data_IF_094829696638
#
_entry.id   IF_094829696638
#
_cell.length_a   1.000
_cell.length_b   1.000
_cell.length_c   1.000
_cell.angle_alpha   90.00
_cell.angle_beta   90.00
_cell.angle_gamma   90.00
#
_symmetry.space_group_name_H-M   'P 1'
#
loop_
_entity.id
_entity.type
_entity.pdbx_description
1 polymer ?
#
# COMPACT_ATOMS: atom_id res chain seq x y z
N UNK A 1 -35.53 -8.90 -28.06
CA UNK A 1 -34.32 -9.02 -27.41
C UNK A 1 -33.07 -8.85 -28.38
N UNK A 2 -32.79 -8.44 -28.46
CA UNK A 2 -31.97 -8.29 -29.90
C UNK A 2 -30.30 -9.10 -29.29
N UNK A 3 -30.28 -10.30 -30.10
CA UNK A 3 -29.00 -10.60 -29.92
C UNK A 3 -27.82 -10.14 -29.73
N UNK A 4 -26.64 -10.38 -28.64
CA UNK A 4 -25.87 -9.60 -28.16
C UNK A 4 -25.04 -9.73 -29.23
N UNK A 5 -24.33 -8.51 -30.19
CA UNK A 5 -23.40 -8.66 -31.43
C UNK A 5 -22.22 -8.88 -30.53
N UNK A 6 -21.31 -10.12 -31.27
CA UNK A 6 -19.87 -10.24 -31.31
C UNK A 6 -18.86 -9.98 -32.14
N UNK A 7 -17.75 -9.58 -31.65
CA UNK A 7 -16.65 -8.56 -32.21
C UNK A 7 -15.72 -9.91 -32.25
N UNK A 8 -14.77 -9.40 -33.36
CA UNK A 8 -13.47 -10.63 -33.11
C UNK A 8 -12.48 -9.73 -32.48
N UNK A 9 -11.14 -10.25 -32.12
CA UNK A 9 -9.97 -9.79 -31.31
C UNK A 9 -9.10 -9.67 -32.30
N UNK A 10 -9.51 -8.35 -33.40
CA UNK A 10 -8.67 -7.93 -34.51
C UNK A 10 -7.43 -6.60 -33.86
N UNK A 11 -6.84 -5.98 -34.78
CA UNK A 11 -5.47 -5.03 -34.18
C UNK A 11 -6.79 -3.75 -33.64
N UNK A 12 -7.85 -4.14 -33.98
CA UNK A 12 -9.32 -3.08 -33.25
C UNK A 12 -9.43 -3.15 -32.23
N UNK A 13 -8.87 -4.42 -31.76
CA UNK A 13 -9.42 -4.49 -30.18
C UNK A 13 -9.63 -2.82 -29.21
N UNK A 14 -10.24 -3.20 -27.66
CA UNK A 14 -10.31 -2.19 -26.98
C UNK A 14 -9.09 -2.20 -25.95
N UNK A 15 -9.22 -0.57 -26.21
CA UNK A 15 -7.69 0.12 -25.70
C UNK A 15 -7.86 -0.62 -24.17
N UNK A 16 -6.24 -0.77 -23.86
CA UNK A 16 -5.72 -1.12 -22.50
C UNK A 16 -6.52 -0.24 -21.41
N UNK A 17 -7.10 -1.76 -20.12
CA UNK A 17 -7.81 -1.03 -19.08
C UNK A 17 -9.35 -1.44 -19.54
N UNK A 18 -9.72 -1.23 -20.55
CA UNK A 18 -11.57 -1.04 -21.15
C UNK A 18 -12.09 -1.77 -20.82
N UNK A 19 -13.01 -1.87 -20.27
CA UNK A 19 -14.18 -3.58 -19.60
C UNK A 19 -14.52 -3.61 -21.04
N UNK A 20 -14.57 -5.13 -21.16
CA UNK A 20 -15.56 -5.57 -21.98
C UNK A 20 -16.01 -7.00 -21.40
N UNK A 21 -17.28 -7.37 -22.52
CA UNK A 21 -17.45 -9.23 -21.91
C UNK A 21 -16.54 -9.79 -23.05
N UNK A 22 -16.33 -11.03 -22.47
CA UNK A 22 -14.97 -11.45 -23.48
C UNK A 22 -15.89 -12.96 -23.25
N UNK A 23 -15.65 -13.72 -24.31
CA UNK A 23 -16.19 -15.11 -25.06
C UNK A 23 -14.51 -15.71 -25.14
N UNK A 24 -14.44 -16.86 -24.69
CA UNK A 24 -13.44 -17.49 -23.89
C UNK A 24 -14.01 -19.06 -23.87
N UNK A 25 -13.24 -20.28 -24.86
CA UNK A 25 -13.78 -21.38 -24.95
C UNK A 25 -14.64 -21.75 -24.30
N UNK A 26 -15.87 -21.09 -25.14
CA UNK A 26 -17.38 -20.95 -24.14
C UNK A 26 -18.32 -20.44 -23.48
N UNK A 27 -16.74 -19.47 -22.32
CA UNK A 27 -17.18 -19.15 -21.09
C UNK A 27 -17.37 -17.81 -21.59
N UNK A 28 -18.44 -16.45 -20.61
CA UNK A 28 -18.61 -15.50 -20.81
C UNK A 28 -17.99 -14.67 -19.33
N UNK A 29 -17.12 -13.75 -19.29
CA UNK A 29 -17.01 -13.10 -18.62
C UNK A 29 -16.41 -11.77 -18.91
N UNK A 30 -16.74 -10.36 -17.32
CA UNK A 30 -15.68 -9.14 -17.65
C UNK A 30 -14.64 -9.36 -17.52
N UNK A 31 -13.82 -8.69 -18.28
CA UNK A 31 -12.48 -8.53 -18.80
C UNK A 31 -11.81 -7.42 -19.24
N UNK A 32 -10.80 -7.07 -18.85
CA UNK A 32 -10.49 -6.10 -19.23
C UNK A 32 -8.89 -6.19 -20.42
N UNK A 33 -7.96 -5.90 -21.13
CA UNK A 33 -6.77 -5.93 -21.52
C UNK A 33 -5.69 -5.47 -20.89
N UNK A 34 -4.60 -5.87 -20.61
CA UNK A 34 -3.82 -5.14 -19.77
C UNK A 34 -2.48 -5.05 -20.54
N UNK A 35 -0.95 -4.19 -20.29
CA UNK A 35 -0.20 -4.32 -20.48
C UNK A 35 0.80 -4.32 -19.23
N UNK A 36 1.90 -5.04 -19.23
CA UNK A 36 3.35 -4.61 -18.32
C UNK A 36 4.05 -3.79 -18.46
N UNK A 37 4.94 -3.55 -17.89
CA UNK A 37 6.20 -2.25 -18.68
C UNK A 37 7.18 -2.84 -19.63
N UNK A 38 7.41 -4.19 -19.50
CA UNK A 38 7.29 -4.63 -20.87
C UNK A 38 7.09 -4.99 -21.78
N UNK A 39 5.85 -4.52 -22.00
CA UNK A 39 5.25 -4.38 -23.33
C UNK A 39 4.33 -5.60 -23.51
N UNK A 40 4.39 -6.99 -22.41
CA UNK A 40 3.56 -8.01 -23.12
C UNK A 40 2.25 -7.53 -22.44
N UNK A 41 1.51 -8.39 -23.02
CA UNK A 41 -0.21 -8.17 -23.07
C UNK A 41 -0.84 -9.13 -22.95
N UNK A 42 -1.86 -8.95 -21.87
CA UNK A 42 -3.16 -10.02 -21.73
C UNK A 42 -4.20 -9.79 -21.37
N UNK A 43 -4.81 -10.60 -20.54
CA UNK A 43 -6.25 -10.81 -20.02
C UNK A 43 -6.44 -10.75 -18.66
N UNK A 44 -6.98 -9.64 -18.10
CA UNK A 44 -7.56 -9.65 -16.93
C UNK A 44 -9.11 -9.47 -16.81
N UNK A 45 -9.48 -10.84 -15.68
CA UNK A 45 -10.97 -10.77 -15.27
C UNK A 45 -11.26 -9.95 -14.03
N UNK A 46 -12.49 -9.80 -13.69
CA UNK A 46 -12.96 -9.07 -12.19
C UNK A 46 -13.36 -10.40 -11.62
N UNK A 47 -13.12 -10.72 -10.71
CA UNK A 47 -13.96 -11.61 -9.96
C UNK A 47 -13.74 -11.21 -8.60
N UNK A 48 -15.09 -11.04 -8.32
CA UNK A 48 -15.10 -10.40 -6.61
C UNK A 48 -14.88 -8.97 -6.35
N UNK A 49 -15.05 -8.01 -7.63
CA UNK A 49 -14.05 -6.55 -7.54
C UNK A 49 -12.64 -6.99 -7.67
N UNK A 50 -12.09 -8.08 -7.48
CA UNK A 50 -10.55 -7.86 -7.80
C UNK A 50 -9.89 -8.29 -9.58
N UNK A 51 -8.93 -8.00 -10.07
CA UNK A 51 -8.44 -8.06 -11.01
C UNK A 51 -7.35 -9.85 -10.92
N UNK A 52 -7.78 -10.51 -11.71
CA UNK A 52 -7.44 -11.88 -11.95
C UNK A 52 -6.79 -12.16 -13.21
N UNK A 53 -5.30 -12.68 -13.68
CA UNK A 53 -5.08 -12.70 -14.30
C UNK A 53 -5.29 -13.67 -14.92
N UNK A 54 -6.09 -13.81 -16.61
CA UNK A 54 -6.00 -14.66 -17.25
C UNK A 54 -5.36 -15.16 -18.63
N UNK A 55 -5.01 -16.89 -18.95
CA UNK A 55 -6.06 -17.45 -17.68
C UNK A 55 -5.03 -17.58 -16.23
N UNK A 56 -5.87 -18.41 -15.50
CA UNK A 56 -5.50 -18.59 -14.14
C UNK A 56 -4.14 -19.23 -14.26
N UNK A 57 -3.08 -18.78 -13.55
CA UNK A 57 -1.50 -19.69 -13.75
C UNK A 57 -2.07 -21.08 -13.24
N UNK A 58 -1.13 -21.80 -14.16
CA UNK A 58 -1.81 -23.59 -13.98
C UNK A 58 -3.01 -24.18 -14.71
N UNK A 59 -3.45 -23.09 -15.38
CA UNK A 59 -5.23 -23.61 -16.11
C UNK A 59 -4.99 -23.50 -17.48
N UNK A 60 -3.97 -23.12 -18.04
CA UNK A 60 -3.78 -22.17 -19.63
C UNK A 60 -4.46 -23.39 -20.46
N UNK A 61 -4.20 -24.82 -20.28
CA UNK A 61 -4.45 -25.99 -21.28
C UNK A 61 -5.79 -26.01 -21.54
N UNK A 62 -7.12 -25.40 -20.35
CA UNK A 62 -8.41 -25.35 -20.44
C UNK A 62 -8.65 -24.38 -20.54
N UNK A 63 -8.38 -23.18 -20.77
CA UNK A 63 -8.86 -21.85 -21.09
C UNK A 63 -8.12 -21.90 -22.80
N UNK A 64 -7.64 -22.58 -23.29
CA UNK A 64 -7.18 -22.03 -25.00
C UNK A 64 -6.03 -20.73 -24.63
N UNK A 65 -5.11 -20.67 -25.58
CA UNK A 65 -4.24 -19.66 -26.14
C UNK A 65 -4.84 -17.80 -25.39
N UNK A 66 -5.90 -17.61 -26.62
CA UNK A 66 -6.54 -16.62 -26.32
C UNK A 66 -8.03 -16.56 -26.55
N UNK A 67 -8.50 -15.09 -26.06
CA UNK A 67 -10.21 -15.03 -26.34
C UNK A 67 -10.30 -15.71 -27.72
N UNK A 68 -11.80 -15.81 -28.13
CA UNK A 68 -12.27 -15.67 -29.09
C UNK A 68 -13.14 -14.61 -29.90
N UNK A 69 -13.83 -14.10 -29.44
CA UNK A 69 -14.68 -12.69 -29.27
C UNK A 69 -14.84 -11.37 -28.09
N UNK A 70 -14.80 -10.87 -27.99
CA UNK A 70 -15.65 -9.75 -27.09
C UNK A 70 -16.48 -8.85 -27.54
N UNK A 71 -17.22 -8.33 -26.74
CA UNK A 71 -18.31 -7.33 -26.90
C UNK A 71 -18.13 -6.06 -26.04
N UNK A 72 -19.05 -4.82 -26.29
CA UNK A 72 -19.14 -3.77 -25.05
C UNK A 72 -19.81 -4.25 -23.94
N UNK A 73 -19.41 -3.70 -23.16
CA UNK A 73 -20.26 -4.14 -21.73
C UNK A 73 -21.55 -2.99 -21.81
N UNK A 74 -21.71 -1.86 -22.41
CA UNK A 74 -22.74 -0.99 -22.30
C UNK A 74 -22.68 -0.85 -24.29
N UNK A 75 -22.90 -0.84 -24.85
CA UNK A 75 -23.21 -0.75 -26.46
C UNK A 75 -23.35 0.74 -26.96
N UNK A 76 -24.60 1.13 -26.02
CA UNK A 76 -25.03 2.28 -26.49
C UNK A 76 -24.23 3.89 -25.78
N UNK A 77 -23.25 3.32 -25.58
CA UNK A 77 -22.28 4.27 -24.35
C UNK A 77 -20.86 3.98 -25.51
N UNK A 78 -20.47 3.26 -26.67
CA UNK A 78 -19.69 2.66 -27.22
C UNK A 78 -18.90 4.17 -28.20
N UNK A 79 -18.30 4.47 -27.86
CA UNK A 79 -17.84 6.05 -28.93
C UNK A 79 -16.80 5.63 -30.43
N UNK A 80 -15.99 4.59 -30.22
CA UNK A 80 -15.03 4.07 -30.83
C UNK A 80 -15.22 3.37 -31.96
N UNK A 81 -15.57 3.31 -33.44
CA UNK A 81 -16.04 2.31 -34.23
C UNK A 81 -15.72 1.05 -33.89
N UNK A 82 -16.71 0.42 -34.13
CA UNK A 82 -16.80 -1.47 -33.90
C UNK A 82 -16.21 -1.85 -35.40
N UNK A 83 -15.89 -2.81 -34.93
CA UNK A 83 -15.29 -4.01 -36.15
C UNK A 83 -16.81 -4.69 -37.00
N UNK A 84 -16.81 -5.45 -37.89
CA UNK A 84 -17.46 -6.25 -38.45
C UNK A 84 -17.96 -7.12 -37.30
N UNK A 85 -19.09 -7.53 -37.19
CA UNK A 85 -19.81 -8.09 -36.11
C UNK A 85 -19.57 -9.72 -36.75
N UNK A 86 -18.94 -10.74 -36.13
CA UNK A 86 -19.09 -12.12 -36.11
C UNK A 86 -20.32 -12.75 -36.60
N UNK A 87 -21.05 -12.79 -37.97
CA UNK A 87 -21.74 -13.47 -38.00
C UNK A 87 -21.74 -14.99 -38.42
N UNK A 88 -22.80 -15.60 -37.23
CA UNK A 88 -22.72 -17.01 -36.88
C UNK A 88 -23.07 -17.11 -35.15
N UNK A 89 -23.55 -18.38 -34.99
CA UNK A 89 -23.71 -18.77 -33.94
C UNK A 89 -22.06 -18.77 -33.34
N UNK A 90 -21.36 -18.03 -33.25
CA UNK A 90 -20.04 -18.44 -32.63
C UNK A 90 -19.73 -18.61 -30.58
N UNK A 91 -20.90 -18.06 -30.12
CA UNK A 91 -21.28 -18.66 -28.86
C UNK A 91 -22.51 -19.26 -28.97
N UNK A 92 -23.04 -20.26 -29.38
CA UNK A 92 -23.51 -21.04 -28.80
C UNK A 92 -23.51 -21.68 -27.92
N UNK A 93 -24.24 -21.13 -26.70
CA UNK A 93 -23.80 -21.25 -25.28
C UNK A 93 -23.83 -22.77 -25.41
N UNK A 94 -22.19 -23.15 -24.92
CA UNK A 94 -22.67 -24.60 -24.72
C UNK A 94 -23.43 -24.62 -23.39
N UNK A 95 -24.16 -25.37 -23.55
CA UNK A 95 -25.11 -25.43 -22.50
C UNK A 95 -24.28 -26.46 -21.54
N UNK A 96 -24.48 -25.52 -20.56
CA UNK A 96 -23.05 -26.77 -19.59
C UNK A 96 -24.38 -27.50 -18.61
N UNK A 97 -24.62 -28.57 -19.38
CA UNK A 97 -25.52 -29.52 -18.39
C UNK A 97 -25.53 -28.99 -17.38
N UNK A 98 -26.20 -28.44 -16.68
CA UNK A 98 -26.09 -28.91 -15.41
C UNK A 98 -26.69 -29.79 -14.38
N UNK A 99 -25.41 -30.59 -14.41
CA UNK A 99 -25.63 -32.17 -14.25
C UNK A 99 -26.41 -32.88 -13.51
N UNK A 100 -27.74 -32.90 -13.84
CA UNK A 100 -28.54 -34.07 -13.01
C UNK A 100 -27.80 -35.03 -12.00
N UNK A 101 -27.97 -34.24 -10.93
CA UNK A 101 -27.52 -35.48 -9.43
C UNK A 101 -28.35 -36.53 -10.12
N UNK A 102 -28.10 -37.69 -10.65
CA UNK A 102 -28.36 -38.83 -10.79
C UNK A 102 -29.22 -39.43 -9.02
N UNK A 103 -30.55 -39.26 -8.72
CA UNK A 103 -31.00 -40.40 -7.58
C UNK A 103 -31.09 -41.70 -8.22
N UNK A 104 -30.40 -42.17 -6.84
CA UNK A 104 -31.13 -44.25 -7.32
C UNK A 104 -29.91 -45.10 -7.61
N UNK A 105 -28.73 -45.30 -6.94
CA UNK A 105 -28.28 -46.48 -6.04
C UNK A 105 -27.77 -46.05 -4.70
N UNK A 106 -28.21 -46.39 -3.74
CA UNK A 106 -27.17 -46.13 -1.99
C UNK A 106 -28.08 -45.01 -0.88
N UNK A 107 -29.00 -45.21 -0.97
CA UNK A 107 -30.11 -44.69 0.41
C UNK A 107 -29.09 -44.64 1.79
N UNK A 108 -28.36 -45.68 1.77
CA UNK A 108 -27.61 -46.12 3.36
C UNK A 108 -26.17 -45.31 2.80
N UNK A 109 -25.12 -45.43 1.85
CA UNK A 109 -24.26 -45.08 1.99
C UNK A 109 -23.98 -43.67 1.78
N UNK A 110 -25.16 -42.92 1.27
CA UNK A 110 -25.23 -41.56 0.88
C UNK A 110 -25.85 -40.67 2.43
N UNK A 111 -26.46 -41.25 3.63
CA UNK A 111 -26.17 -40.72 4.56
C UNK A 111 -25.01 -40.33 5.79
N UNK A 112 -24.07 -41.50 5.39
CA UNK A 112 -22.66 -41.18 5.84
C UNK A 112 -21.88 -40.27 5.14
N UNK A 113 -21.82 -40.45 3.68
CA UNK A 113 -21.55 -39.31 2.82
C UNK A 113 -21.44 -37.96 3.16
N UNK A 114 -23.31 -37.76 3.52
CA UNK A 114 -23.68 -36.66 3.58
C UNK A 114 -23.14 -36.22 5.12
N UNK A 115 -23.18 -36.73 6.05
CA UNK A 115 -22.21 -36.28 7.54
C UNK A 115 -21.49 -35.96 7.27
N UNK A 116 -20.14 -36.76 6.41
CA UNK A 116 -19.11 -36.31 6.60
C UNK A 116 -18.75 -35.33 5.77
N UNK A 117 -19.60 -35.05 4.55
CA UNK A 117 -19.88 -33.51 3.80
C UNK A 117 -19.78 -32.48 4.62
N UNK A 118 -21.06 -32.43 5.49
CA UNK A 118 -21.38 -31.95 6.51
C UNK A 118 -20.48 -31.65 7.49
N UNK A 119 -19.73 -32.38 7.55
CA UNK A 119 -18.75 -32.35 8.76
C UNK A 119 -17.44 -31.47 7.92
N UNK A 120 -16.83 -31.63 7.15
CA UNK A 120 -15.94 -31.17 6.22
C UNK A 120 -16.73 -29.48 5.70
N UNK A 121 -17.84 -29.12 5.40
CA UNK A 121 -18.81 -27.72 5.36
C UNK A 121 -18.42 -27.04 6.81
N UNK A 122 -18.64 -27.56 7.90
CA UNK A 122 -19.14 -27.25 8.98
C UNK A 122 -17.10 -27.09 9.39
N UNK A 123 -16.51 -27.53 9.05
CA UNK A 123 -14.76 -27.09 9.37
C UNK A 123 -14.26 -26.24 7.97
N UNK A 124 -14.56 -26.34 7.05
CA UNK A 124 -14.19 -25.23 6.03
C UNK A 124 -14.75 -23.67 6.61
N UNK A 125 -15.99 -23.95 7.36
CA UNK A 125 -16.78 -22.80 7.83
C UNK A 125 -16.06 -22.14 8.74
N UNK A 126 -15.40 -23.02 9.65
CA UNK A 126 -14.73 -23.17 11.31
C UNK A 126 -13.53 -22.38 11.02
N UNK A 127 -12.45 -22.93 9.62
CA UNK A 127 -11.40 -22.43 9.09
C UNK A 127 -11.26 -20.86 8.24
N UNK A 128 -12.68 -20.87 7.89
CA UNK A 128 -12.87 -19.23 7.18
C UNK A 128 -13.17 -18.44 8.12
N UNK A 129 -14.42 -18.67 9.28
CA UNK A 129 -14.25 -17.55 10.50
C UNK A 129 -12.51 -17.30 10.96
N UNK A 130 -12.16 -18.23 11.53
CA UNK A 130 -10.81 -17.80 11.94
C UNK A 130 -10.18 -17.44 11.15
N UNK A 131 -9.75 -17.50 9.70
CA UNK A 131 -8.97 -16.77 9.25
C UNK A 131 -9.52 -15.69 8.37
N UNK A 132 -10.74 -14.75 8.61
CA UNK A 132 -11.48 -13.87 8.58
C UNK A 132 -11.18 -12.84 9.71
N UNK A 133 -11.67 -13.55 11.02
CA UNK A 133 -11.63 -12.97 12.55
C UNK A 133 -9.73 -12.45 12.54
N UNK A 134 -8.51 -13.62 12.01
CA UNK A 134 -7.40 -13.90 12.31
C UNK A 134 -7.32 -12.41 11.44
N UNK A 135 -7.75 -12.32 10.03
CA UNK A 135 -7.55 -10.83 8.90
C UNK A 135 -7.66 -9.75 9.86
N UNK A 136 -8.85 -10.06 10.20
CA UNK A 136 -9.26 -8.36 10.97
C UNK A 136 -8.49 -7.91 12.10
N UNK A 137 -8.45 -9.07 13.04
CA UNK A 137 -7.70 -8.66 14.14
C UNK A 137 -6.14 -8.49 13.86
N UNK A 138 -5.53 -8.89 12.79
CA UNK A 138 -4.28 -8.23 11.71
C UNK A 138 -4.44 -7.29 11.13
N UNK A 139 -5.49 -6.66 11.05
CA UNK A 139 -6.09 -5.71 10.33
C UNK A 139 -5.86 -4.34 11.76
N UNK A 140 -6.67 -4.79 12.21
CA UNK A 140 -6.93 -3.76 13.81
C UNK A 140 -5.60 -4.20 14.44
N UNK A 141 -4.40 -4.85 14.70
CA UNK A 141 -3.43 -4.82 15.31
C UNK A 141 -2.46 -4.35 14.23
N UNK A 142 -2.54 -4.09 13.13
CA UNK A 142 -1.97 -3.17 12.01
C UNK A 142 -1.38 -1.81 12.27
N UNK A 143 -2.75 -2.11 12.93
CA UNK A 143 -3.12 0.15 12.90
C UNK A 143 -3.07 0.25 14.28
N UNK A 144 -1.91 -0.03 14.71
CA UNK A 144 -1.16 1.14 15.99
C UNK A 144 -1.84 2.37 15.97
N UNK A 145 -3.11 2.78 16.38
CA UNK A 145 -3.63 4.20 16.20
C UNK A 145 -2.40 4.98 16.23
N UNK A 146 -1.79 5.36 15.35
CA UNK A 146 -0.93 7.03 15.08
C UNK A 146 -1.51 8.25 15.80
N UNK A 147 -1.74 8.16 17.15
CA UNK A 147 -2.07 9.24 18.07
C UNK A 147 -2.03 10.29 17.82
N UNK A 148 -1.02 10.91 16.73
CA UNK A 148 -0.23 12.00 17.36
C UNK A 148 -0.47 12.15 15.25
N UNK A 149 -1.66 11.69 14.95
CA UNK A 149 -2.14 11.77 13.71
C UNK A 149 -3.44 13.01 14.11
N UNK A 150 -3.94 12.62 15.25
CA UNK A 150 -4.74 13.55 15.83
C UNK A 150 -4.05 15.10 16.37
N UNK A 151 -4.10 16.18 16.03
CA UNK A 151 -3.42 17.05 16.80
C UNK A 151 -3.89 17.52 17.70
N UNK A 152 -4.75 17.21 18.33
CA UNK A 152 -5.45 18.01 19.82
C UNK A 152 -5.08 17.18 20.71
N UNK A 153 -4.36 15.73 20.36
CA UNK A 153 -3.49 15.03 21.42
C UNK A 153 -2.00 15.42 21.79
N UNK A 154 -1.30 16.84 21.10
CA UNK A 154 0.21 17.12 20.81
C UNK A 154 -0.13 18.60 21.72
N UNK A 155 0.71 18.46 23.06
CA UNK A 155 1.28 19.38 23.71
C UNK A 155 2.26 20.12 23.35
N UNK A 156 2.61 21.16 23.80
CA UNK A 156 3.43 21.86 23.51
C UNK A 156 4.68 23.32 24.24
N UNK A 157 4.81 21.74 25.71
CA UNK A 157 5.74 22.52 26.60
C UNK A 157 6.71 23.05 26.41
N UNK A 158 7.59 24.06 26.97
CA UNK A 158 8.74 24.28 27.28
C UNK A 158 9.95 23.38 27.28
N UNK A 159 10.82 23.52 26.83
CA UNK A 159 12.34 22.66 27.20
C UNK A 159 12.60 22.55 28.63
N UNK A 160 12.70 21.56 29.03
CA UNK A 160 12.64 20.68 30.18
C UNK A 160 11.90 20.01 30.52
N UNK A 161 10.34 20.33 30.23
CA UNK A 161 9.27 19.10 30.41
C UNK A 161 8.78 18.22 29.33
N UNK A 162 9.71 18.41 28.24
CA UNK A 162 9.17 17.92 26.80
C UNK A 162 9.39 16.43 27.30
N UNK A 163 7.91 15.63 27.25
CA UNK A 163 7.84 14.09 27.24
C UNK A 163 8.27 13.44 26.27
N UNK A 164 8.65 11.99 25.92
CA UNK A 164 9.03 11.07 24.91
C UNK A 164 7.90 10.73 23.99
N UNK A 165 6.59 10.82 24.41
CA UNK A 165 5.47 10.91 23.58
C UNK A 165 5.38 12.31 22.96
N UNK A 166 5.36 13.80 23.79
CA UNK A 166 5.23 14.83 23.08
C UNK A 166 6.01 15.26 21.86
N UNK A 167 7.75 14.86 22.47
CA UNK A 167 8.82 14.76 21.52
C UNK A 167 8.24 13.73 20.01
N UNK A 168 8.12 12.98 20.49
CA UNK A 168 7.08 11.82 19.13
C UNK A 168 5.78 12.59 18.25
N UNK A 169 5.34 13.60 19.08
CA UNK A 169 4.08 14.23 18.49
C UNK A 169 4.27 15.46 17.35
N UNK A 170 5.31 16.29 18.60
CA UNK A 170 6.10 17.40 17.40
C UNK A 170 6.77 17.04 16.44
N UNK A 171 7.67 16.32 16.71
CA UNK A 171 8.11 15.60 15.19
C UNK A 171 7.39 14.96 14.29
N UNK A 172 6.69 14.28 14.44
CA UNK A 172 5.93 13.35 13.69
C UNK A 172 4.99 14.04 12.46
N UNK A 173 4.13 15.80 13.61
CA UNK A 173 3.46 16.61 12.96
C UNK A 173 4.54 17.35 12.07
N UNK A 174 5.72 17.26 12.91
CA UNK A 174 6.56 18.24 11.59
C UNK A 174 6.81 18.21 10.24
N UNK A 175 7.14 16.55 10.47
CA UNK A 175 7.17 15.98 8.79
C UNK A 175 5.96 15.63 8.14
N UNK A 176 4.80 15.71 8.75
CA UNK A 176 3.34 16.54 8.19
C UNK A 176 3.74 17.65 7.46
N UNK A 177 3.82 19.02 7.97
CA UNK A 177 4.10 20.04 7.76
C UNK A 177 5.13 20.59 6.82
N UNK A 178 6.29 19.66 6.79
CA UNK A 178 7.16 19.85 5.91
C UNK A 178 6.60 19.38 4.47
N UNK A 179 6.21 18.40 4.50
CA UNK A 179 5.23 17.69 2.95
C UNK A 179 4.47 18.66 2.33
N UNK A 180 3.38 18.80 3.76
CA UNK A 180 2.35 19.96 3.71
C UNK A 180 2.92 21.49 2.56
N UNK A 181 4.09 21.89 3.18
CA UNK A 181 4.97 23.18 2.43
C UNK A 181 5.64 22.54 1.37
N UNK A 182 6.04 21.81 1.29
CA UNK A 182 6.89 21.47 -0.18
C UNK A 182 5.80 21.46 -1.50
N UNK A 183 4.61 21.15 -0.95
CA UNK A 183 3.33 21.66 -1.85
C UNK A 183 3.06 22.90 -2.26
N UNK A 184 3.58 23.75 -1.15
CA UNK A 184 2.71 25.28 -1.53
C UNK A 184 3.64 26.50 -2.08
N UNK A 185 5.00 25.95 -2.44
CA UNK A 185 5.94 27.02 -2.78
C UNK A 185 5.24 27.79 -3.83
N UNK A 186 5.51 29.28 -4.04
CA UNK A 186 5.10 30.21 -4.87
C UNK A 186 6.64 30.25 -6.02
N UNK A 187 6.22 29.30 -7.09
CA UNK A 187 7.48 29.46 -8.33
C UNK A 187 7.03 28.42 -9.68
N UNK A 188 7.54 27.15 -9.50
CA UNK A 188 6.98 26.43 -10.60
C UNK A 188 5.77 25.58 -10.63
N UNK A 189 5.15 25.83 -10.07
CA UNK A 189 3.45 25.33 -10.70
C UNK A 189 2.69 26.21 -11.14
N UNK A 190 2.47 25.89 -12.69
CA UNK A 190 1.69 26.26 -13.96
C UNK A 190 0.39 25.46 -13.14
N UNK A 191 -0.55 26.45 -13.64
CA UNK A 191 -2.10 25.39 -13.70
C UNK A 191 -1.91 24.07 -13.75
N UNK A 192 -0.74 23.72 -14.54
CA UNK A 192 -1.04 22.33 -15.55
C UNK A 192 -0.17 21.46 -14.64
N UNK A 193 0.22 21.63 -13.62
CA UNK A 193 1.05 20.85 -12.34
C UNK A 193 0.32 20.54 -11.59
N UNK A 194 -0.83 21.69 -10.90
CA UNK A 194 -1.79 21.66 -10.23
C UNK A 194 -2.96 20.30 -10.52
N UNK A 195 -3.14 20.75 -11.83
CA UNK A 195 -4.27 20.00 -13.15
C UNK A 195 -3.03 18.02 -13.45
N UNK A 196 -2.25 18.29 -13.28
CA UNK A 196 -1.04 17.04 -13.31
C UNK A 196 -0.66 16.80 -11.87
N UNK A 197 -0.50 17.10 -11.06
CA UNK A 197 -1.00 16.49 -9.74
C UNK A 197 -2.46 15.91 -9.21
N UNK A 198 -3.57 16.73 -9.69
CA UNK A 198 -4.78 16.05 -9.69
C UNK A 198 -5.12 15.09 -10.49
N UNK A 199 -4.49 14.67 -11.92
CA UNK A 199 -5.11 13.99 -13.12
C UNK A 199 -4.04 12.57 -12.54
N UNK A 200 -2.45 13.07 -12.09
CA UNK A 200 -1.70 11.85 -11.91
C UNK A 200 -2.14 11.60 -10.56
N UNK A 201 -3.07 11.51 -9.74
CA UNK A 201 -3.77 11.37 -8.68
C UNK A 201 -4.77 10.50 -9.01
N UNK A 202 -5.41 10.95 -10.38
CA UNK A 202 -6.41 10.30 -11.08
C UNK A 202 -6.00 8.67 -11.88
N UNK A 203 -4.94 8.99 -12.25
CA UNK A 203 -4.68 8.26 -13.79
C UNK A 203 -3.44 7.47 -13.80
N UNK A 204 -2.43 7.41 -12.29
CA UNK A 204 -1.27 6.59 -12.09
C UNK A 204 -1.55 5.88 -10.82
N UNK A 205 -2.30 4.50 -10.92
CA UNK A 205 -2.73 3.52 -10.04
C UNK A 205 -4.57 3.52 -10.26
N UNK A 206 -4.71 2.90 -10.62
CA UNK A 206 -6.16 2.55 -10.00
C UNK A 206 -6.08 2.22 -8.40
N UNK A 207 -6.23 3.55 -7.68
CA UNK A 207 -6.26 3.44 -6.62
C UNK A 207 -7.37 2.41 -6.22
N UNK A 208 -7.14 1.64 -5.33
CA UNK A 208 -8.23 0.51 -4.67
C UNK A 208 -8.93 1.45 -3.63
N UNK A 209 -10.30 1.69 -3.86
CA UNK A 209 -11.37 2.17 -3.16
C UNK A 209 -11.23 1.78 -1.64
N UNK A 210 -10.21 1.48 -1.02
CA UNK A 210 -9.26 1.28 0.06
C UNK A 210 -8.44 2.31 0.23
N UNK A 211 -8.01 2.97 -1.00
CA UNK A 211 -6.99 4.23 -0.66
C UNK A 211 -7.97 5.54 0.12
N UNK A 212 -8.85 5.39 -0.22
CA UNK A 212 -10.16 6.77 -0.12
C UNK A 212 -10.10 6.99 1.67
N UNK A 213 -9.96 5.86 1.95
CA UNK A 213 -10.00 5.43 3.92
C UNK A 213 -8.99 5.86 4.42
N UNK A 214 -7.57 6.73 3.80
CA UNK A 214 -6.62 6.87 4.05
C UNK A 214 -6.82 8.41 5.02
N UNK A 215 -6.30 8.64 6.15
CA UNK A 215 -6.91 9.78 6.81
C UNK A 215 -5.47 10.40 6.48
N UNK A 216 -5.10 11.61 5.48
CA UNK A 216 -4.44 12.38 5.28
C UNK A 216 -4.19 13.32 6.39
N UNK A 217 -3.34 13.36 7.40
CA UNK A 217 -3.32 14.31 8.43
C UNK A 217 -2.65 15.38 7.94
N UNK A 218 -3.60 16.68 8.23
CA UNK A 218 -3.34 18.26 7.52
C UNK A 218 -2.49 18.64 8.81
N UNK A 219 -1.54 19.48 8.59
CA UNK A 219 -0.62 20.65 9.44
C UNK A 219 -1.66 21.72 9.66
N UNK A 220 -1.24 21.88 11.22
CA UNK A 220 -2.09 22.97 11.90
C UNK A 220 -1.18 24.16 11.94
N UNK A 221 -1.98 25.18 12.25
CA UNK A 221 -0.76 26.77 12.06
C UNK A 221 0.29 26.29 13.30
N UNK A 222 0.57 25.78 14.29
CA UNK A 222 0.84 25.31 15.39
C UNK A 222 2.22 24.31 14.76
N UNK A 223 1.84 23.68 14.02
CA UNK A 223 2.82 22.96 13.64
C UNK A 223 3.93 23.24 12.89
N UNK A 224 3.65 24.22 11.89
CA UNK A 224 4.31 25.02 11.08
C UNK A 224 5.40 26.01 11.88
N UNK A 225 4.63 26.25 12.99
CA UNK A 225 5.32 27.49 13.84
C UNK A 225 6.61 26.85 14.54
N UNK A 226 5.75 24.94 14.91
CA UNK A 226 6.96 24.54 15.63
C UNK A 226 8.15 23.13 15.18
N UNK A 227 7.74 23.43 13.46
CA UNK A 227 8.36 22.16 12.27
C UNK A 227 9.82 22.67 12.67
N UNK A 228 10.58 23.85 12.69
CA UNK A 228 11.72 23.97 12.51
C UNK A 228 12.63 23.72 13.90
N UNK A 229 12.03 24.05 15.31
CA UNK A 229 11.99 23.54 16.35
C UNK A 229 12.14 21.91 16.48
N UNK A 230 10.91 20.95 15.85
CA UNK A 230 11.39 20.04 16.46
C UNK A 230 12.45 19.03 15.15
N UNK A 231 12.51 19.42 13.97
CA UNK A 231 13.97 19.69 12.95
C UNK A 231 15.04 19.97 13.60
N UNK A 232 15.42 21.07 14.35
CA UNK A 232 16.43 20.95 14.83
C UNK A 232 16.85 20.14 16.32
N UNK A 233 15.86 19.48 16.85
CA UNK A 233 16.04 18.10 17.51
C UNK A 233 16.41 16.74 16.67
N UNK A 234 15.70 16.84 15.96
CA UNK A 234 15.81 15.63 14.82
C UNK A 234 17.66 15.88 14.17
N UNK A 235 17.80 16.52 13.55
CA UNK A 235 19.17 17.17 13.29
C UNK A 235 20.18 16.27 14.46
N UNK A 236 20.34 16.83 15.76
CA UNK A 236 21.18 16.57 16.25
C UNK A 236 21.43 15.16 16.44
N UNK A 237 20.17 14.01 16.40
CA UNK A 237 20.12 12.35 16.46
C UNK A 237 21.43 12.03 15.77
N UNK A 238 21.53 10.88 16.30
CA UNK A 238 22.60 9.77 14.81
C UNK A 238 21.75 9.64 13.86
N UNK A 239 21.82 9.01 12.91
CA UNK A 239 21.48 8.42 11.66
C UNK A 239 21.01 7.35 11.92
N UNK A 240 20.66 5.92 12.23
CA UNK A 240 20.23 5.34 12.57
C UNK A 240 18.74 5.70 13.35
N UNK A 241 18.99 6.48 13.95
CA UNK A 241 17.64 7.27 15.13
C UNK A 241 17.04 8.06 14.18
N UNK A 242 17.94 8.78 12.97
CA UNK A 242 16.41 9.54 12.11
C UNK A 242 16.17 8.55 11.53
N UNK A 243 16.72 7.78 10.55
CA UNK A 243 16.28 6.70 9.63
C UNK A 243 14.66 5.65 10.33
N UNK A 244 14.73 5.37 11.50
CA UNK A 244 13.89 4.96 11.87
C UNK A 244 12.56 5.75 12.36
N UNK A 245 12.99 7.06 12.98
CA UNK A 245 11.63 7.78 13.29
C UNK A 245 11.16 8.10 11.72
N UNK A 246 12.34 8.77 10.65
CA UNK A 246 11.44 9.06 9.50
C UNK A 246 10.99 8.28 8.57
N UNK A 247 11.19 6.95 8.93
CA UNK A 247 10.39 5.85 8.26
C UNK A 247 8.94 5.92 8.79
N UNK A 248 9.21 5.66 10.35
CA UNK A 248 7.68 5.63 10.98
C UNK A 248 6.36 6.94 10.38
N UNK A 249 7.21 8.28 10.04
CA UNK A 249 6.52 9.37 9.75
C UNK A 249 5.93 8.84 8.02
N UNK A 250 6.47 8.40 7.29
CA UNK A 250 5.76 8.16 6.52
C UNK A 250 4.58 8.00 6.12
N UNK A 251 4.19 8.19 4.69
CA UNK A 251 2.21 8.13 4.32
C UNK A 251 2.01 7.01 3.16
N UNK A 252 1.53 5.86 3.19
CA UNK A 252 1.36 5.38 4.36
C UNK A 252 2.47 4.94 5.45
N UNK A 253 1.94 4.80 6.39
CA UNK A 253 3.14 4.44 7.90
C UNK A 253 3.65 3.07 6.94
N UNK A 254 4.70 3.06 7.26
CA UNK A 254 5.33 1.86 7.22
C UNK A 254 5.09 1.09 8.42
N UNK A 255 5.27 -0.87 8.08
CA UNK A 255 4.64 -1.94 9.50
C UNK A 255 6.36 -1.81 10.21
N UNK A 256 6.60 -2.30 11.21
CA UNK A 256 7.61 -2.70 12.00
C UNK A 256 8.67 -3.34 11.62
N UNK A 257 8.17 -4.62 10.47
CA UNK A 257 8.66 -5.17 9.69
C UNK A 257 9.16 -4.37 8.60
N UNK A 258 8.56 -4.12 7.79
CA UNK A 258 8.81 -3.30 6.86
C UNK A 258 10.08 -2.40 7.12
N UNK A 259 10.13 -1.68 8.57
CA UNK A 259 11.09 -0.57 8.67
C UNK A 259 12.22 -1.63 9.16
N UNK A 260 12.29 -2.83 9.74
CA UNK A 260 13.18 -3.68 10.18
C UNK A 260 13.84 -4.04 8.84
N UNK A 261 13.24 -4.54 8.16
CA UNK A 261 14.02 -5.16 6.52
C UNK A 261 15.00 -4.37 5.65
N UNK A 262 14.30 -2.86 6.10
CA UNK A 262 14.91 -1.71 5.07
C UNK A 262 15.96 -1.38 6.27
N UNK A 263 16.41 -1.14 7.29
CA UNK A 263 17.66 -1.13 7.85
C UNK A 263 18.16 -2.40 8.33
N UNK A 264 18.17 -3.16 7.86
CA UNK A 264 18.54 -4.65 8.23
C UNK A 264 18.54 -5.17 9.58
N UNK A 265 17.05 -5.04 10.16
CA UNK A 265 16.75 -5.40 11.69
C UNK A 265 15.85 -6.36 11.76
N UNK A 266 15.75 -6.91 12.88
CA UNK A 266 14.21 -7.53 13.12
C UNK A 266 13.26 -6.39 13.61
N UNK A 267 11.88 -6.68 13.10
CA UNK A 267 10.42 -6.06 13.84
C UNK A 267 10.70 -5.61 15.29
N UNK A 268 11.32 -6.74 16.10
CA UNK A 268 11.55 -5.83 17.57
C UNK A 268 12.91 -4.86 17.98
N UNK A 269 14.23 -5.10 16.69
CA UNK A 269 15.11 -4.38 16.87
C UNK A 269 14.57 -2.89 16.36
N UNK A 270 13.80 -2.83 15.58
CA UNK A 270 13.20 -1.43 14.83
C UNK A 270 12.24 -0.84 15.87
N UNK A 271 11.48 -1.96 16.78
CA UNK A 271 11.09 -1.20 17.85
C UNK A 271 11.43 -0.78 19.10
N UNK A 272 12.76 -1.37 19.59
CA UNK A 272 13.52 -1.10 20.15
C UNK A 272 14.57 0.22 20.00
N UNK A 273 14.70 0.72 19.04
CA UNK A 273 15.48 1.62 18.22
C UNK A 273 15.03 2.33 17.96
N UNK A 274 13.73 2.44 17.99
CA UNK A 274 12.94 3.28 17.73
C UNK A 274 12.48 3.79 19.15
N UNK A 275 12.21 3.24 20.71
CA UNK A 275 12.06 3.77 21.61
C UNK A 275 12.99 4.46 22.06
N UNK A 276 14.03 3.85 21.77
CA UNK A 276 15.52 5.07 21.75
C UNK A 276 15.72 6.23 21.14
N UNK A 277 15.36 5.89 20.00
CA UNK A 277 15.27 7.27 19.25
C UNK A 277 14.41 8.35 20.18
N UNK A 278 13.33 7.90 20.83
CA UNK A 278 12.49 8.88 21.03
C UNK A 278 13.03 9.18 22.79
N UNK A 279 13.45 8.71 23.44
CA UNK A 279 14.13 9.15 24.50
C UNK A 279 15.54 9.86 24.30
N UNK A 280 16.49 9.48 23.62
CA UNK A 280 17.33 10.52 22.84
C UNK A 280 16.83 11.71 22.10
N UNK A 281 15.81 11.54 21.53
CA UNK A 281 14.72 12.88 20.96
C UNK A 281 14.35 13.88 22.10
N UNK A 282 13.83 13.22 22.81
CA UNK A 282 13.04 14.06 23.99
C UNK A 282 14.28 14.69 25.00
N UNK A 283 15.46 13.83 25.31
CA UNK A 283 16.66 14.01 25.67
C UNK A 283 17.03 15.00 25.40
N UNK A 284 17.38 15.46 24.03
CA UNK A 284 18.16 17.03 23.08
C UNK A 284 16.41 17.61 23.10
N UNK A 285 15.34 17.80 23.12
CA UNK A 285 14.05 19.15 23.15
C UNK A 285 14.76 19.43 24.56
N UNK A 286 14.95 18.48 25.50
CA UNK A 286 15.03 19.41 26.81
C UNK A 286 16.28 19.84 26.77
N UNK A 287 17.23 20.06 26.23
CA UNK A 287 18.63 20.60 25.82
C UNK A 287 19.43 20.00 26.79
N UNK A 288 19.81 18.95 26.60
CA UNK A 288 20.71 17.50 26.38
C UNK A 288 21.49 17.23 25.71
N UNK A 289 22.31 17.40 25.64
CA UNK A 289 23.86 17.17 24.63
C UNK A 289 24.00 15.46 24.32
N UNK A 290 23.51 15.22 22.75
CA UNK A 290 23.47 13.53 22.40
C UNK A 290 24.68 12.89 22.74
N UNK A 291 24.39 11.70 22.32
CA UNK A 291 25.45 10.76 22.86
C UNK A 291 26.63 10.76 22.18
N UNK A 292 26.48 11.21 20.75
CA UNK A 292 27.26 11.76 19.62
C UNK A 292 28.66 12.84 20.10
N UNK A 293 27.31 13.87 20.29
CA UNK A 293 27.69 15.15 21.29
C UNK A 293 28.81 15.51 22.31
N UNK A 294 28.35 14.08 22.57
CA UNK A 294 29.54 14.02 24.57
C UNK A 294 30.73 13.41 23.61
N UNK A 295 30.45 12.14 22.96
CA UNK A 295 31.39 11.64 22.60
C UNK A 295 32.31 12.56 21.37
N UNK A 296 31.81 13.30 20.60
CA UNK A 296 32.64 14.43 19.54
C UNK A 296 33.14 15.21 20.21
N UNK A 297 32.99 15.87 21.82
CA UNK A 297 33.85 17.15 22.48
C UNK A 297 34.36 16.27 23.40
N UNK A 298 34.51 15.42 23.83
CA UNK A 298 35.53 14.09 24.19
C UNK A 298 36.88 13.67 23.64
N UNK A 299 36.26 13.28 22.54
CA UNK A 299 37.42 13.68 20.99
C UNK A 299 38.31 14.76 20.89
N UNK A 300 37.40 15.87 21.09
CA UNK A 300 38.00 17.22 20.50
C UNK A 300 38.94 17.56 21.45
N UNK A 301 38.49 17.24 22.74
CA UNK A 301 39.27 17.65 23.70
C UNK A 301 40.51 16.88 24.14
N UNK A 302 40.51 15.74 23.91
CA UNK A 302 41.42 14.49 23.49
C UNK A 302 42.74 15.17 22.58
N UNK A 303 42.38 15.47 21.73
CA UNK A 303 42.81 16.04 20.28
C UNK A 303 44.00 17.33 20.89
N UNK A 304 43.15 18.60 21.82
CA UNK A 304 43.39 19.36 21.75
C UNK A 304 44.25 18.96 23.28
N UNK A 305 44.24 18.06 24.13
CA UNK A 305 45.49 17.70 24.91
C UNK A 305 46.71 17.30 24.60
N UNK A 306 46.53 16.50 23.56
CA UNK A 306 47.88 15.76 22.21
C UNK A 306 48.35 16.50 22.11
N UNK A 307 47.66 17.89 21.69
CA UNK A 307 48.61 19.10 20.71
C UNK A 307 48.85 20.34 21.80
N UNK A 308 48.59 20.26 22.98
CA UNK A 308 49.17 20.94 24.33
C UNK A 308 50.44 19.96 24.94
N UNK A 309 50.32 18.75 24.87
CA UNK A 309 51.99 18.15 25.39
C UNK A 309 52.81 18.12 24.24
N UNK A 310 52.21 18.19 23.05
CA UNK A 310 52.97 17.67 21.45
C UNK A 310 54.22 19.10 21.99
N UNK A 311 53.15 20.39 22.39
CA UNK A 311 53.89 21.65 22.19
C UNK A 311 54.58 22.22 23.24
N UNK A 312 54.30 21.32 24.26
CA UNK A 312 55.42 21.34 25.77
C UNK A 312 56.59 20.51 25.23
N UNK A 313 56.75 19.33 24.76
CA UNK A 313 57.86 18.55 24.70
C UNK A 313 58.59 19.11 23.33
N UNK A 314 57.56 19.97 22.19
CA UNK A 314 58.63 20.53 21.68
C UNK A 314 59.58 21.64 21.76
N UNK A 315 59.46 22.14 22.89
CA UNK A 315 59.82 23.53 23.39
C UNK A 315 61.10 23.60 24.31
N UNK A 316 61.08 21.90 24.98
CA UNK A 316 62.07 21.71 25.91
C UNK A 316 63.46 21.04 24.95
#
# INVERSE_FOLDING_TARGET
MTEPTWYPLTIDCPGVGVPVIVGWNGREFRAARWADKSGRRGWVAFVDKKPVAMPPAGEASRWGPEPEAWRPEKPDLWKAALPEPLTGPHMASRMWSSRTTFAAVEEAEAADLAREMEADRADAQRGSFAAENGREQARANMRDPQWWLDASLISYSDPGAITEREAEGRLMRAFIAERCETFAGPGDRTFSDLLSSMTKSGTEGRADATESLIIRASATGKDKDDMMIAFAWWRALDPPFKAVLKMRAAEPPLTWRAIGDALGLTHEGARKRHAAALTELARVANGGKTAGGIAAEEQLQAVRDANRRHRIESRG
#
